data_IF_742582806463
#
_entry.id   IF_742582806463
#
_cell.length_a   1.000
_cell.length_b   1.000
_cell.length_c   1.000
_cell.angle_alpha   90.00
_cell.angle_beta   90.00
_cell.angle_gamma   90.00
#
_symmetry.space_group_name_H-M   'P 1'
#
loop_
_entity.id
_entity.type
_entity.pdbx_description
1 polymer ?
#
# COMPACT_ATOMS: atom_id res chain seq x y z
N UNK A 1 -0.90 -20.58 0.35
CA UNK A 1 -1.02 -19.57 0.00
C UNK A 1 -2.06 -19.36 -0.80
N UNK A 2 -3.23 -18.49 -0.48
CA UNK A 2 -4.33 -17.99 -1.43
C UNK A 2 -3.71 -17.31 -2.10
N UNK A 3 -3.30 -17.40 -3.64
CA UNK A 3 -2.89 -16.58 -4.55
C UNK A 3 -3.93 -16.75 -5.73
N UNK A 4 -4.52 -15.42 -6.09
CA UNK A 4 -5.83 -15.09 -6.70
C UNK A 4 -5.15 -15.24 -8.23
N UNK A 5 -5.80 -16.17 -8.88
CA UNK A 5 -5.97 -16.82 -10.50
C UNK A 5 -5.16 -15.36 -11.25
N UNK A 6 -4.45 -15.39 -11.96
CA UNK A 6 -4.01 -14.38 -12.70
C UNK A 6 -5.05 -13.37 -13.65
N UNK A 7 -5.61 -14.40 -14.39
CA UNK A 7 -6.91 -13.56 -14.56
C UNK A 7 -8.07 -13.12 -14.17
N UNK A 8 -8.74 -13.33 -12.42
CA UNK A 8 -9.05 -12.68 -11.86
C UNK A 8 -8.76 -11.39 -11.41
N UNK A 9 -7.63 -11.73 -10.78
CA UNK A 9 -6.44 -10.21 -10.58
C UNK A 9 -6.72 -9.53 -11.23
N UNK A 10 -6.13 -9.15 -12.99
CA UNK A 10 -6.62 -8.95 -13.82
C UNK A 10 -7.85 -8.13 -14.09
N UNK A 11 -9.04 -9.17 -13.90
CA UNK A 11 -10.52 -8.51 -13.87
C UNK A 11 -10.63 -7.98 -12.85
N UNK A 12 -10.53 -7.81 -11.69
CA UNK A 12 -10.22 -6.73 -10.21
C UNK A 12 -9.47 -5.61 -10.61
N UNK A 13 -8.62 -5.75 -11.27
CA UNK A 13 -7.62 -4.24 -11.41
C UNK A 13 -8.64 -3.45 -12.35
N UNK A 14 -8.72 -4.48 -13.74
CA UNK A 14 -9.38 -3.30 -14.47
C UNK A 14 -10.81 -2.99 -14.49
N UNK A 15 -11.38 -3.95 -13.49
CA UNK A 15 -13.31 -2.58 -12.71
C UNK A 15 -12.59 -1.78 -12.00
N UNK A 16 -11.85 -1.88 -11.45
CA UNK A 16 -11.07 -0.79 -10.40
C UNK A 16 -10.90 0.15 -11.40
N UNK A 17 -9.81 0.16 -12.08
CA UNK A 17 -9.32 1.09 -12.84
C UNK A 17 -9.96 2.08 -13.83
N UNK A 18 -11.22 1.13 -15.01
CA UNK A 18 -12.06 1.52 -14.96
C UNK A 18 -13.26 2.67 -14.34
N UNK A 19 -13.72 2.28 -12.80
CA UNK A 19 -14.52 2.71 -12.09
C UNK A 19 -13.25 4.42 -11.95
N UNK A 20 -11.74 4.27 -11.47
CA UNK A 20 -11.45 5.33 -11.49
C UNK A 20 -11.16 6.40 -12.85
N UNK A 21 -11.36 5.67 -13.86
CA UNK A 21 -11.20 6.85 -15.40
C UNK A 21 -12.54 7.08 -15.48
N UNK A 22 -13.52 7.01 -14.70
CA UNK A 22 -15.07 7.88 -14.78
C UNK A 22 -14.98 9.17 -14.95
N UNK A 23 -13.78 9.02 -13.55
CA UNK A 23 -13.80 10.63 -13.05
C UNK A 23 -13.76 11.90 -14.49
N UNK A 24 -13.55 13.47 -13.90
CA UNK A 24 -13.21 13.90 -15.06
C UNK A 24 -11.59 14.58 -15.32
N UNK A 25 -10.88 13.50 -14.33
CA UNK A 25 -9.59 13.82 -14.26
C UNK A 25 -8.95 13.03 -15.77
N UNK A 26 -7.91 13.92 -16.40
CA UNK A 26 -6.81 12.86 -17.24
C UNK A 26 -6.19 12.20 -16.44
N UNK A 27 -5.96 11.12 -17.21
CA UNK A 27 -5.04 9.55 -16.95
C UNK A 27 -3.54 10.17 -16.10
N UNK A 28 -2.78 10.91 -16.68
CA UNK A 28 -1.74 11.51 -16.12
C UNK A 28 -1.64 12.19 -14.44
N UNK A 29 -2.88 13.10 -14.38
CA UNK A 29 -3.31 13.37 -13.51
C UNK A 29 -3.74 12.61 -12.07
N UNK A 30 -4.65 11.83 -12.41
CA UNK A 30 -5.60 10.50 -11.91
C UNK A 30 -4.05 9.54 -11.49
N UNK A 31 -3.25 9.33 -12.21
CA UNK A 31 -2.36 8.52 -11.72
C UNK A 31 -1.66 9.22 -10.60
N UNK A 32 -1.40 10.35 -10.72
CA UNK A 32 -0.45 11.22 -10.05
C UNK A 32 -0.85 11.14 -8.39
N UNK A 33 -2.22 11.17 -8.53
CA UNK A 33 -3.25 11.63 -7.25
C UNK A 33 -3.68 10.18 -6.52
N UNK A 34 -3.47 9.14 -7.33
CA UNK A 34 -3.65 7.66 -6.55
C UNK A 34 -2.41 7.54 -6.12
N UNK A 35 -0.94 7.69 -7.06
CA UNK A 35 0.47 7.51 -6.50
C UNK A 35 1.18 8.44 -4.93
N UNK A 36 0.20 9.43 -5.34
CA UNK A 36 0.17 10.70 -3.75
C UNK A 36 -0.16 10.25 -3.06
N UNK A 37 -1.28 9.57 -3.04
CA UNK A 37 -2.41 8.78 -2.18
C UNK A 37 -1.44 7.86 -1.13
N UNK A 38 -0.94 6.95 -1.99
CA UNK A 38 -0.11 5.69 -1.75
C UNK A 38 0.57 5.94 -0.95
N UNK A 39 1.58 6.56 -1.44
CA UNK A 39 2.89 7.33 -0.96
C UNK A 39 2.46 7.48 0.55
N UNK A 40 1.31 8.61 0.83
CA UNK A 40 1.14 9.46 2.01
C UNK A 40 0.68 8.55 3.22
N UNK A 41 -0.13 7.22 2.49
CA UNK A 41 -1.03 6.78 3.46
C UNK A 41 -0.36 6.11 4.49
N UNK A 42 0.62 5.12 5.03
CA UNK A 42 1.43 4.78 5.89
C UNK A 42 1.84 6.11 6.98
N UNK A 43 2.41 7.15 5.96
CA UNK A 43 2.88 8.39 7.20
C UNK A 43 1.53 9.10 7.75
N UNK A 44 0.26 8.97 7.02
CA UNK A 44 -0.71 9.63 7.61
C UNK A 44 -1.47 8.68 8.67
N UNK A 45 -1.29 6.84 8.48
CA UNK A 45 -1.88 6.23 9.45
C UNK A 45 -0.91 6.34 10.86
N UNK A 46 0.81 6.73 10.59
CA UNK A 46 1.60 6.56 11.55
C UNK A 46 1.27 8.14 12.75
N UNK A 47 1.31 9.29 11.62
CA UNK A 47 0.23 10.43 12.46
C UNK A 47 -0.58 10.37 13.10
N UNK A 48 -1.68 9.52 12.66
CA UNK A 48 -3.33 9.60 13.15
C UNK A 48 -3.11 8.35 14.79
N UNK A 49 -1.74 7.25 14.46
CA UNK A 49 -1.63 6.24 15.58
C UNK A 49 -0.69 7.15 16.66
N UNK A 50 -0.36 8.09 16.47
CA UNK A 50 0.46 9.02 17.62
C UNK A 50 -0.48 9.66 18.07
N UNK A 51 -1.87 10.27 17.89
CA UNK A 51 -2.18 11.50 18.25
C UNK A 51 -3.85 10.60 18.40
N UNK A 52 -4.20 10.49 17.61
CA UNK A 52 -5.58 9.86 17.67
C UNK A 52 -6.36 9.13 18.90
N UNK A 53 -7.48 8.58 19.10
CA UNK A 53 -7.90 7.87 20.31
C UNK A 53 -7.82 6.84 20.08
N UNK A 54 -8.42 5.93 21.29
CA UNK A 54 -7.52 4.30 20.94
C UNK A 54 -8.24 3.73 20.08
N UNK A 55 -10.00 4.03 20.00
CA UNK A 55 -10.96 3.11 19.03
C UNK A 55 -10.52 3.52 17.57
N UNK A 56 -10.24 4.82 17.41
CA UNK A 56 -9.22 5.07 16.16
C UNK A 56 -8.20 4.06 15.59
N UNK A 57 -7.60 3.94 16.86
CA UNK A 57 -6.07 3.52 16.28
C UNK A 57 -6.46 1.62 16.01
N UNK A 58 -7.38 1.31 16.85
CA UNK A 58 -8.23 -0.21 16.59
C UNK A 58 -8.11 -0.24 15.40
N UNK A 59 -9.50 0.95 15.08
CA UNK A 59 -9.63 0.70 13.26
C UNK A 59 -8.60 1.02 12.48
N UNK A 60 -7.36 1.53 12.52
CA UNK A 60 -5.85 1.74 11.77
C UNK A 60 -5.85 0.46 11.95
N UNK A 61 -5.71 -0.55 12.92
CA UNK A 61 -4.76 -2.22 12.94
C UNK A 61 -5.62 -3.08 12.39
N UNK A 62 -6.97 -2.78 12.15
CA UNK A 62 -7.81 -3.95 11.14
C UNK A 62 -8.11 -3.16 9.98
N UNK A 63 -7.69 -2.33 9.81
CA UNK A 63 -7.48 -1.78 8.37
C UNK A 63 -6.37 -2.21 7.92
N UNK A 64 -5.09 -2.13 8.43
CA UNK A 64 -3.94 -2.92 8.23
C UNK A 64 -4.00 -4.34 8.21
N UNK A 65 -4.72 -5.07 8.75
CA UNK A 65 -4.59 -6.40 8.61
C UNK A 65 -5.22 -6.95 7.90
N UNK A 66 -6.25 -6.28 6.90
CA UNK A 66 -7.07 -6.25 5.98
C UNK A 66 -5.96 -6.12 4.70
N UNK A 67 -5.37 -4.77 4.53
CA UNK A 67 -4.41 -4.35 3.49
C UNK A 67 -3.69 -5.48 3.62
N UNK A 68 -2.88 -6.22 4.56
CA UNK A 68 -2.04 -7.10 5.17
C UNK A 68 -2.10 -8.14 4.01
N UNK A 69 -3.42 -9.28 4.43
CA UNK A 69 -4.22 -10.32 3.67
C UNK A 69 -4.56 -10.11 2.13
N UNK A 70 -4.48 -8.79 2.10
CA UNK A 70 -4.87 -8.24 0.99
C UNK A 70 -3.90 -8.95 -0.21
N UNK A 71 -2.51 -7.93 0.16
CA UNK A 71 -1.22 -8.10 -0.38
C UNK A 71 -0.64 -9.27 -0.51
N UNK A 72 -1.05 -10.18 -0.15
CA UNK A 72 -0.57 -11.67 -0.25
C UNK A 72 -1.54 -12.20 -1.15
N UNK A 73 -2.85 -12.08 -1.56
CA UNK A 73 -3.67 -12.19 -1.92
C UNK A 73 -3.72 -11.66 -3.54
N UNK A 74 -3.35 -10.91 -3.67
CA UNK A 74 -3.45 -10.38 -4.81
C UNK A 74 -1.47 -10.50 -5.36
N UNK A 75 -0.69 -11.00 -4.57
CA UNK A 75 0.94 -11.17 -4.91
C UNK A 75 1.20 -9.59 -5.36
N UNK A 76 0.99 -8.62 -4.28
CA UNK A 76 1.65 -7.22 -4.64
C UNK A 76 0.17 -6.13 -4.13
N UNK A 77 0.62 -5.12 -4.27
CA UNK A 77 -0.36 -3.98 -3.86
C UNK A 77 -0.88 -4.01 -5.18
N UNK A 78 -2.60 -4.29 -4.67
CA UNK A 78 -3.35 -3.75 -5.90
C UNK A 78 -3.22 -2.41 -6.51
N UNK A 79 -3.45 -1.38 -5.41
CA UNK A 79 -2.89 -0.13 -5.85
C UNK A 79 -2.04 0.30 -6.90
N UNK A 80 -0.83 -0.83 -6.62
CA UNK A 80 0.43 -0.24 -7.55
C UNK A 80 0.17 -0.69 -9.01
N UNK A 81 -0.81 -1.98 -8.83
CA UNK A 81 -0.89 -2.51 -10.40
C UNK A 81 -1.91 -1.20 -10.77
N UNK A 82 -2.83 -0.69 -10.43
CA UNK A 82 -4.03 0.21 -10.96
C UNK A 82 -3.15 1.82 -11.23
N UNK A 83 -2.13 2.09 -10.82
CA UNK A 83 -1.28 3.10 -10.70
C UNK A 83 -0.57 2.60 -12.20
N UNK A 84 0.31 1.61 -12.01
CA UNK A 84 0.60 1.25 -13.48
C UNK A 84 -0.28 1.41 -14.60
N UNK A 85 -1.79 0.90 -14.39
CA UNK A 85 -2.25 0.65 -15.34
C UNK A 85 -3.25 2.09 -16.31
N UNK A 86 -2.90 2.88 -15.13
CA UNK A 86 -3.81 4.48 -15.36
C UNK A 86 -2.50 4.81 -15.49
N UNK A 87 -0.91 4.81 -15.43
CA UNK A 87 0.41 6.08 -16.07
C UNK A 87 0.68 5.12 -17.21
N UNK A 88 0.03 4.03 -17.44
CA UNK A 88 1.06 3.22 -18.86
C UNK A 88 2.19 3.20 -18.90
N UNK A 89 3.00 2.92 -17.05
CA UNK A 89 4.70 2.95 -16.71
C UNK A 89 4.02 1.41 -15.94
N UNK A 90 5.42 1.11 -15.73
CA UNK A 90 6.27 0.26 -14.70
C UNK A 90 6.53 0.73 -13.36
N UNK A 91 6.57 1.83 -13.45
CA UNK A 91 7.31 2.75 -11.93
C UNK A 91 6.11 2.69 -10.98
N UNK A 92 7.02 1.80 -9.67
CA UNK A 92 6.59 1.33 -8.29
C UNK A 92 7.10 2.71 -7.34
N UNK A 93 6.78 3.14 -6.63
CA UNK A 93 7.49 3.59 -5.43
C UNK A 93 8.56 2.89 -4.38
N UNK A 94 8.31 1.11 -4.44
CA UNK A 94 9.69 0.45 -4.56
C UNK A 94 10.98 0.56 -5.23
N UNK A 95 10.54 1.05 -6.57
CA UNK A 95 12.00 1.63 -7.71
C UNK A 95 12.65 2.29 -6.78
N UNK A 96 12.41 3.19 -5.61
CA UNK A 96 12.72 4.41 -5.36
C UNK A 96 14.29 3.85 -4.31
N UNK A 97 13.27 2.64 -3.71
CA UNK A 97 14.47 1.30 -2.76
C UNK A 97 15.40 1.11 -2.93
N UNK A 98 14.58 0.14 -4.53
CA UNK A 98 15.85 -0.70 -4.71
C UNK A 98 17.01 0.10 -5.65
N UNK A 99 16.45 1.23 -6.80
CA UNK A 99 18.12 2.36 -7.12
C UNK A 99 18.83 2.43 -6.25
N UNK A 100 18.23 2.96 -4.67
CA UNK A 100 19.16 3.06 -3.63
C UNK A 100 20.23 2.18 -2.95
N UNK A 101 19.56 1.29 -3.36
CA UNK A 101 20.18 -0.36 -3.03
C UNK A 101 21.13 -0.56 -3.80
N UNK A 102 20.94 -0.27 -5.24
CA UNK A 102 21.84 -0.80 -6.45
C UNK A 102 21.06 -2.03 -7.15
N UNK A 103 19.84 -2.32 -6.44
CA UNK A 103 19.33 -3.59 -6.28
C UNK A 103 18.14 -3.87 -8.22
N UNK A 104 18.37 -5.07 -8.66
CA UNK A 104 17.58 -4.95 -9.95
C UNK A 104 16.02 -4.90 -9.38
N UNK A 105 15.40 -3.92 -10.80
CA UNK A 105 14.45 -3.51 -10.67
C UNK A 105 13.19 -4.73 -11.42
N UNK A 106 13.12 -6.10 -10.76
CA UNK A 106 12.35 -7.04 -11.15
C UNK A 106 11.31 -7.59 -10.04
N UNK A 107 10.13 -8.41 -10.14
CA UNK A 107 9.15 -8.28 -9.49
C UNK A 107 9.41 -9.18 -7.95
N UNK A 108 10.34 -9.72 -7.86
CA UNK A 108 10.84 -10.69 -6.37
C UNK A 108 11.58 -9.59 -5.56
N UNK A 109 12.37 -8.68 -5.94
CA UNK A 109 12.91 -7.41 -5.30
C UNK A 109 12.01 -6.56 -4.74
N UNK A 110 11.12 -6.03 -5.95
CA UNK A 110 9.92 -5.22 -5.53
C UNK A 110 8.85 -5.72 -4.63
N UNK A 111 8.63 -7.20 -4.60
CA UNK A 111 7.81 -7.55 -3.46
C UNK A 111 8.52 -7.91 -1.96
N UNK A 112 9.59 -8.08 -2.20
CA UNK A 112 10.75 -8.16 -1.01
C UNK A 112 10.63 -6.68 -0.46
N UNK A 113 11.12 -5.62 -0.87
CA UNK A 113 10.98 -4.61 -0.89
C UNK A 113 9.89 -3.51 0.44
N UNK A 114 8.82 -4.09 -0.71
CA UNK A 114 7.37 -3.47 -0.17
C UNK A 114 7.18 -4.77 1.24
N UNK A 115 7.33 -5.57 1.46
CA UNK A 115 7.30 -6.29 2.56
C UNK A 115 7.77 -6.16 3.52
N UNK A 116 9.33 -5.57 3.28
CA UNK A 116 10.46 -4.91 4.29
C UNK A 116 9.73 -3.10 4.33
N UNK A 117 9.15 -2.34 3.90
CA UNK A 117 8.85 -1.09 4.15
C UNK A 117 7.19 -1.41 4.94
N UNK A 118 6.69 -2.17 4.12
CA UNK A 118 5.22 -2.41 5.21
C UNK A 118 5.17 -3.02 6.45
N UNK A 119 6.71 -3.94 6.44
CA UNK A 119 6.75 -4.50 8.25
C UNK A 119 7.12 -3.45 8.98
N UNK A 120 8.22 -3.01 8.66
CA UNK A 120 8.77 -1.54 9.05
C UNK A 120 7.45 -0.60 10.09
N UNK A 121 6.61 -0.02 8.98
CA UNK A 121 5.45 0.71 9.31
C UNK A 121 4.08 0.20 10.56
N UNK A 122 4.28 -1.68 10.11
CA UNK A 122 3.33 -2.33 11.07
C UNK A 122 3.99 -2.31 12.85
N UNK A 123 5.53 -2.59 12.10
CA UNK A 123 6.00 -2.35 13.46
C UNK A 123 6.03 -1.40 14.01
N UNK A 124 5.77 -0.21 13.55
CA UNK A 124 6.18 1.14 13.93
C UNK A 124 5.10 1.21 15.15
N UNK A 125 3.86 1.05 14.51
CA UNK A 125 2.21 1.40 14.85
C UNK A 125 2.34 0.30 15.66
N UNK A 126 2.63 -0.46 15.39
CA UNK A 126 2.76 -1.42 17.07
C UNK A 126 2.94 -1.53 18.26
N UNK A 127 4.33 -0.65 18.36
CA UNK A 127 5.19 0.17 19.04
C UNK A 127 4.53 1.23 19.53
N UNK A 128 4.14 2.02 19.08
CA UNK A 128 3.31 3.55 19.06
C UNK A 128 1.93 2.93 20.18
N UNK A 129 1.42 1.76 19.38
CA UNK A 129 -0.07 1.70 20.01
C UNK A 129 0.31 0.86 21.38
N UNK A 130 1.20 0.00 21.72
CA UNK A 130 1.87 -0.22 23.04
C UNK A 130 2.08 0.38 24.02
N UNK A 131 3.04 1.47 23.56
CA UNK A 131 3.54 2.30 23.85
C UNK A 131 2.45 3.29 25.09
N UNK A 132 1.24 3.93 23.91
CA UNK A 132 0.50 4.84 24.02
C UNK A 132 -0.67 4.21 24.94
N UNK A 133 -1.34 2.71 25.06
CA UNK A 133 -2.09 1.89 25.42
C UNK A 133 -1.97 1.20 26.03
N UNK A 134 -0.64 0.81 26.94
CA UNK A 134 -0.68 -0.38 27.58
C UNK A 134 0.55 -0.13 28.39
N UNK A 135 2.08 1.02 27.99
CA UNK A 135 3.09 0.86 28.62
C UNK A 135 2.80 1.96 29.91
N UNK A 136 1.71 2.71 29.50
CA UNK A 136 1.86 4.28 30.96
C UNK A 136 0.56 4.20 31.38
N UNK A 137 -0.41 3.10 31.76
CA UNK A 137 -1.35 2.50 32.32
C UNK A 137 -1.36 1.27 33.18
#
# INVERSE_FOLDING_TARGET
>A
MFILSKEKRNNIIDKLTNDFKKGKLSDKSLGILIRSFHASTPVSLLFLSLFAPRYVVNCIVAFLVVVFFLFFIFGGCFLTMVENKICNDDFTIADIFLESLEWEKNSKNRFNISCIIGGCYCLLIAIIYYIRFYFNH
#
